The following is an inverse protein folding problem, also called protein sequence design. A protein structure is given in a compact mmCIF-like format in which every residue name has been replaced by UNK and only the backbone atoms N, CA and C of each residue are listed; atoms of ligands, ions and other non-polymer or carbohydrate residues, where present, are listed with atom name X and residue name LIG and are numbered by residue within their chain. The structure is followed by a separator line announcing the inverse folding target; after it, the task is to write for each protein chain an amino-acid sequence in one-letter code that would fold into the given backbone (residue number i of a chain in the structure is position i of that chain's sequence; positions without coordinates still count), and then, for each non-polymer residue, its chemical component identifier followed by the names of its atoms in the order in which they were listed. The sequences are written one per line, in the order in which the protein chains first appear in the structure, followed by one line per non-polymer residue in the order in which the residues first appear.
data_IF_339638320961
#
_entry.id   IF_339638320961
#
_cell.length_a   1.000
_cell.length_b   1.000
_cell.length_c   1.000
_cell.angle_alpha   90.00
_cell.angle_beta   90.00
_cell.angle_gamma   90.00
#
_symmetry.space_group_name_H-M   'P 1'
#
loop_
_entity.id
_entity.type
_entity.pdbx_description
1 polymer ?
#
# COMPACT_ATOMS: atom_id res chain seq x y z
N UNK A 1 67.37 5.27 -21.03
CA UNK A 1 66.20 4.77 -21.30
C UNK A 1 65.23 4.25 -20.10
N UNK A 2 64.86 5.66 -19.39
CA UNK A 2 63.81 5.52 -17.88
C UNK A 2 62.28 5.61 -18.68
N UNK A 3 61.46 4.22 -18.74
CA UNK A 3 60.02 4.33 -19.08
C UNK A 3 59.16 4.64 -17.90
N UNK A 4 58.84 5.43 -17.57
CA UNK A 4 57.74 5.82 -16.45
C UNK A 4 56.22 5.31 -16.92
N UNK A 5 56.02 4.57 -16.15
CA UNK A 5 54.57 3.28 -16.42
C UNK A 5 53.45 4.43 -15.53
N UNK A 6 52.63 5.04 -16.18
CA UNK A 6 51.63 5.52 -15.88
C UNK A 6 50.57 4.52 -15.26
N UNK A 7 50.14 4.96 -14.38
CA UNK A 7 48.83 3.81 -13.47
C UNK A 7 47.70 4.98 -13.46
N UNK A 8 46.69 4.36 -14.50
CA UNK A 8 45.13 4.43 -14.39
C UNK A 8 44.49 4.45 -13.49
N UNK A 9 44.09 5.49 -12.68
CA UNK A 9 43.14 5.10 -11.10
C UNK A 9 42.05 4.77 -11.81
N UNK A 10 41.06 3.46 -12.08
CA UNK A 10 39.58 3.50 -12.45
C UNK A 10 39.45 3.70 -11.02
N UNK A 11 38.38 5.37 -11.49
CA UNK A 11 37.44 5.35 -10.38
C UNK A 11 35.74 4.44 -10.57
N UNK A 12 35.79 3.83 -9.79
CA UNK A 12 34.15 3.42 -9.83
C UNK A 12 33.35 3.70 -8.93
N UNK A 13 32.48 4.76 -10.10
CA UNK A 13 31.47 5.20 -9.53
C UNK A 13 30.43 4.55 -9.01
N UNK A 14 30.56 4.25 -7.32
CA UNK A 14 28.87 3.53 -7.29
C UNK A 14 27.69 4.18 -7.43
N UNK A 15 26.87 4.21 -8.77
CA UNK A 15 25.82 4.48 -8.68
C UNK A 15 24.82 4.18 -7.54
N UNK A 16 24.61 4.90 -6.61
CA UNK A 16 23.62 4.63 -6.17
C UNK A 16 22.65 4.77 -6.37
N UNK A 17 22.12 3.54 -7.07
CA UNK A 17 20.33 3.79 -7.75
C UNK A 17 19.96 4.04 -6.56
N UNK A 18 18.85 5.44 -6.46
CA UNK A 18 17.88 5.89 -5.56
C UNK A 18 16.68 4.81 -5.96
N UNK A 19 16.51 4.76 -4.52
CA UNK A 19 14.90 3.79 -4.90
C UNK A 19 13.81 4.55 -5.81
N UNK A 20 13.21 3.69 -6.62
CA UNK A 20 12.31 4.26 -7.45
C UNK A 20 10.62 4.99 -6.78
N UNK A 21 10.32 4.39 -5.83
CA UNK A 21 9.34 5.19 -5.33
C UNK A 21 9.81 5.98 -4.27
N UNK A 22 9.00 6.66 -3.30
CA UNK A 22 8.71 7.49 -2.51
C UNK A 22 9.16 7.04 -1.32
N UNK A 23 10.21 7.36 -0.25
CA UNK A 23 10.11 7.26 0.67
C UNK A 23 9.72 8.65 1.98
N UNK A 24 8.96 8.45 2.56
CA UNK A 24 8.55 9.23 3.65
C UNK A 24 9.58 9.45 4.50
N UNK A 25 9.71 10.40 4.88
CA UNK A 25 10.70 11.31 5.52
C UNK A 25 9.87 11.45 7.18
N UNK A 26 10.91 10.67 8.25
CA UNK A 26 9.56 10.79 9.81
C UNK A 26 9.21 12.35 10.00
N UNK A 27 8.62 12.05 10.23
CA UNK A 27 7.32 14.08 10.14
C UNK A 27 6.44 14.27 9.31
N UNK A 28 6.61 13.54 7.62
CA UNK A 28 5.64 14.16 6.51
C UNK A 28 4.31 14.18 7.23
N UNK A 29 3.74 15.37 7.12
CA UNK A 29 2.55 16.06 7.54
C UNK A 29 1.73 15.20 6.43
N UNK A 30 0.36 14.92 6.82
CA UNK A 30 -0.33 14.08 5.85
C UNK A 30 -1.83 14.65 6.31
N UNK A 31 -2.72 14.05 5.77
CA UNK A 31 -3.99 13.71 6.30
C UNK A 31 -4.99 12.55 5.22
N UNK A 32 -6.29 12.03 5.99
CA UNK A 32 -6.96 10.86 5.30
C UNK A 32 -8.45 11.57 5.16
N UNK A 33 -8.29 11.15 4.10
CA UNK A 33 -9.92 10.99 3.75
C UNK A 33 -10.33 10.08 2.94
N UNK A 34 -11.24 9.22 3.63
CA UNK A 34 -11.91 8.12 3.17
C UNK A 34 -13.64 8.17 3.36
N UNK A 35 -14.11 9.76 4.06
CA UNK A 35 -15.96 9.19 4.04
C UNK A 35 -16.49 9.88 2.90
N UNK A 36 -15.39 10.40 1.92
CA UNK A 36 -16.07 11.17 0.86
C UNK A 36 -14.73 11.56 -0.33
N UNK A 37 -15.06 11.73 -1.41
CA UNK A 37 -13.95 12.18 -2.57
C UNK A 37 -13.17 13.39 -2.32
N UNK A 38 -12.36 13.44 -3.05
CA UNK A 38 -11.15 14.31 -2.59
C UNK A 38 -11.78 15.60 -3.32
N UNK A 39 -13.12 15.77 -4.11
CA UNK A 39 -13.58 17.10 -4.46
C UNK A 39 -14.61 17.50 -3.79
N UNK A 40 -15.15 16.54 -2.57
CA UNK A 40 -15.79 16.70 -2.03
C UNK A 40 -15.43 17.62 -0.57
N UNK A 41 -14.81 17.40 -0.81
CA UNK A 41 -13.35 18.24 0.55
C UNK A 41 -13.28 19.39 0.36
N UNK A 42 -13.44 19.98 -1.40
CA UNK A 42 -13.12 21.52 -1.57
C UNK A 42 -11.57 21.70 -1.60
N UNK A 43 -11.35 22.48 -0.81
CA UNK A 43 -9.92 22.76 -0.20
C UNK A 43 -9.08 22.07 0.75
N UNK A 44 -8.45 21.40 0.01
CA UNK A 44 -6.94 20.65 1.02
C UNK A 44 -6.17 21.32 1.66
N UNK A 45 -6.04 20.46 3.13
CA UNK A 45 -5.63 20.91 3.93
C UNK A 45 -4.17 21.42 3.68
N UNK A 46 -2.97 22.26 4.25
CA UNK A 46 -1.81 22.35 3.63
C UNK A 46 -1.17 21.49 4.67
N UNK A 47 -0.80 20.04 4.30
CA UNK A 47 -0.64 19.28 3.95
C UNK A 47 0.21 18.15 3.51
N UNK A 48 1.70 17.52 3.62
CA UNK A 48 2.49 17.07 2.29
C UNK A 48 2.29 15.90 1.59
N UNK A 49 1.24 14.88 2.39
CA UNK A 49 0.27 13.56 1.65
C UNK A 49 -0.59 13.83 2.01
N UNK A 50 -1.50 13.17 0.98
CA UNK A 50 -3.09 12.59 0.97
C UNK A 50 -3.20 11.39 0.53
N UNK A 51 -3.91 10.62 1.91
CA UNK A 51 -4.38 9.60 1.84
C UNK A 51 -5.95 9.52 1.56
N UNK A 52 -6.69 8.84 0.63
CA UNK A 52 -8.12 8.79 0.32
C UNK A 52 -8.37 7.14 -0.38
N UNK A 53 -9.43 6.98 -0.42
CA UNK A 53 -10.24 6.03 -1.52
C UNK A 53 -9.59 5.84 -3.00
N UNK A 54 -8.95 4.72 -2.90
CA UNK A 54 -8.71 4.09 -4.13
C UNK A 54 -9.79 4.71 -5.51
N UNK A 55 -10.88 3.95 -5.44
CA UNK A 55 -11.86 3.53 -6.11
C UNK A 55 -13.02 4.74 -6.02
N UNK A 56 -13.51 5.65 -5.24
CA UNK A 56 -14.11 6.52 -4.65
C UNK A 56 -13.40 7.62 -5.74
N UNK A 57 -11.98 7.89 -5.69
CA UNK A 57 -11.65 8.81 -6.55
C UNK A 57 -11.25 8.63 -8.38
N UNK A 58 -11.08 9.57 -9.60
CA UNK A 58 -10.88 9.24 -10.16
C UNK A 58 -9.32 9.78 -10.59
N UNK A 59 -8.85 8.86 -11.92
CA UNK A 59 -7.60 9.39 -12.43
C UNK A 59 -7.63 11.40 -12.32
N UNK A 60 -8.26 11.58 -13.08
CA UNK A 60 -7.90 13.31 -12.83
C UNK A 60 -8.00 13.60 -11.69
N UNK A 61 -9.22 13.28 -10.76
CA UNK A 61 -9.20 13.81 -9.19
C UNK A 61 -7.26 13.73 -8.67
N UNK A 62 -6.79 12.20 -8.71
CA UNK A 62 -5.55 12.07 -8.30
C UNK A 62 -4.62 12.98 -9.07
N UNK A 63 -5.07 13.00 -10.35
CA UNK A 63 -4.00 14.09 -10.60
C UNK A 63 -3.94 15.48 -10.69
N UNK A 64 -5.10 15.73 -10.55
CA UNK A 64 -5.25 17.12 -9.78
C UNK A 64 -4.48 17.58 -8.43
N UNK A 65 -4.70 16.49 -7.45
CA UNK A 65 -4.01 16.48 -6.02
C UNK A 65 -2.50 16.35 -5.90
N UNK A 66 -1.88 15.37 -7.31
CA UNK A 66 -0.99 15.59 -7.63
C UNK A 66 0.21 16.92 -8.24
N UNK A 67 -0.66 17.48 -9.19
CA UNK A 67 -0.44 18.74 -9.55
C UNK A 67 -0.25 19.72 -8.83
N UNK A 68 -1.06 20.20 -7.60
CA UNK A 68 -0.98 20.62 -6.49
C UNK A 68 0.14 20.41 -5.36
N UNK A 69 0.99 19.96 -5.85
CA UNK A 69 2.44 19.12 -5.00
C UNK A 69 2.02 18.41 -3.98
N UNK A 70 1.03 17.23 -3.64
CA UNK A 70 0.76 16.54 -2.88
C UNK A 70 1.24 15.34 -2.97
N UNK A 71 2.03 14.71 -2.48
CA UNK A 71 1.87 13.21 -2.38
C UNK A 71 0.94 12.12 -1.84
N UNK A 72 0.60 11.11 -3.39
CA UNK A 72 -0.67 10.52 -3.01
C UNK A 72 -0.48 8.74 -2.73
N UNK A 73 -1.38 9.01 -1.85
CA UNK A 73 -1.51 7.33 -0.81
C UNK A 73 -3.13 6.98 -1.12
N UNK A 74 -2.80 6.02 -1.63
CA UNK A 74 -4.16 4.93 -2.24
C UNK A 74 -4.74 4.48 -1.20
N UNK A 75 -5.59 4.32 -0.50
CA UNK A 75 -6.44 3.13 -0.16
C UNK A 75 -7.50 2.56 -0.79
N UNK A 76 -7.19 1.03 -0.21
CA UNK A 76 -8.25 -0.02 -0.48
C UNK A 76 -7.64 -0.67 0.66
N UNK A 77 -9.21 -1.67 1.18
CA UNK A 77 -8.67 -3.05 2.05
C UNK A 77 -8.30 -3.90 1.69
N UNK A 78 -7.32 -4.84 1.92
CA UNK A 78 -6.04 -5.62 1.21
C UNK A 78 -6.62 -7.07 2.10
N UNK A 79 -6.97 -6.81 3.35
CA UNK A 79 -7.39 -8.25 4.15
C UNK A 79 -8.68 -8.25 4.39
N UNK A 80 -9.93 -7.60 3.55
CA UNK A 80 -11.44 -7.70 3.71
C UNK A 80 -11.61 -7.79 1.97
N UNK A 81 -13.14 -8.35 1.92
CA UNK A 81 -13.85 -7.99 1.31
C UNK A 81 -14.92 -7.07 1.40
N UNK A 82 -15.38 -6.21 0.36
CA UNK A 82 -15.96 -5.02 0.72
C UNK A 82 -17.28 -5.06 -0.45
N UNK A 83 -18.32 -5.43 -0.48
CA UNK A 83 -19.73 -5.81 -1.57
C UNK A 83 -20.00 -4.38 -2.04
N UNK A 84 -19.17 -3.24 -1.95
CA UNK A 84 -19.67 -2.32 -3.02
C UNK A 84 -18.68 -1.84 -3.64
N UNK A 85 -17.73 -2.43 -3.62
CA UNK A 85 -16.61 -2.68 -4.47
C UNK A 85 -16.78 -2.94 -6.21
N UNK A 86 -16.50 -2.48 -6.91
CA UNK A 86 -16.50 -2.30 -8.47
C UNK A 86 -16.19 -3.86 -8.77
N UNK A 87 -14.80 -4.84 -8.25
CA UNK A 87 -14.48 -6.06 -7.85
C UNK A 87 -15.06 -7.23 -7.23
N UNK A 88 -15.86 -6.64 -6.29
CA UNK A 88 -16.93 -7.72 -5.36
C UNK A 88 -17.07 -9.34 -6.25
N UNK A 89 -17.63 -9.23 -7.55
CA UNK A 89 -18.34 -10.22 -7.83
C UNK A 89 -16.68 -11.09 -8.27
N UNK A 90 -15.80 -10.73 -8.18
CA UNK A 90 -14.44 -11.44 -8.86
C UNK A 90 -13.61 -12.64 -7.72
N UNK A 91 -13.79 -12.20 -6.34
CA UNK A 91 -13.48 -12.16 -5.32
C UNK A 91 -14.21 -14.33 -5.17
N UNK A 92 -13.46 -14.93 -5.26
CA UNK A 92 -14.08 -16.57 -5.02
C UNK A 92 -14.52 -16.78 -3.56
N UNK A 93 -15.64 -17.27 -3.85
CA UNK A 93 -16.67 -17.31 -2.52
C UNK A 93 -15.94 -18.49 -1.10
N UNK A 94 -15.26 -19.03 -1.50
CA UNK A 94 -14.32 -19.91 -0.66
C UNK A 94 -13.56 -19.43 -0.07
N UNK A 95 -12.84 -18.04 -0.45
CA UNK A 95 -11.68 -17.13 0.43
C UNK A 95 -12.32 -15.73 0.94
N UNK A 96 -13.89 -15.56 1.30
CA UNK A 96 -14.80 -14.83 2.14
C UNK A 96 -15.19 -15.62 3.36
N UNK A 97 -14.57 -14.74 4.31
CA UNK A 97 -14.32 -15.79 5.19
C UNK A 97 -15.49 -15.11 6.27
N UNK A 98 -15.51 -14.51 7.66
CA UNK A 98 -16.68 -14.11 8.35
C UNK A 98 -17.07 -12.96 8.10
N UNK A 99 -17.82 -11.71 8.44
CA UNK A 99 -17.86 -10.75 8.44
C UNK A 99 -16.75 -10.44 9.71
N UNK A 100 -16.71 -8.60 9.38
CA UNK A 100 -16.10 -8.00 10.54
C UNK A 100 -17.50 -7.25 11.40
N UNK A 101 -16.58 -7.04 12.57
CA UNK A 101 -18.61 -7.08 13.40
C UNK A 101 -18.85 -5.25 13.37
N UNK A 102 -18.15 -4.60 12.78
CA UNK A 102 -18.67 -2.86 12.84
C UNK A 102 -18.78 -2.60 11.28
N UNK A 103 -18.64 -3.21 10.07
CA UNK A 103 -18.75 -3.13 9.23
C UNK A 103 -19.64 -3.61 8.15
N UNK A 104 -20.65 -3.09 7.75
CA UNK A 104 -21.56 -4.37 7.16
C UNK A 104 -21.33 -4.64 5.74
N UNK A 105 -21.66 -5.38 5.27
CA UNK A 105 -21.01 -6.05 3.69
C UNK A 105 -19.57 -5.96 4.06
N UNK A 106 -18.92 -5.94 4.70
CA UNK A 106 -17.39 -6.70 4.64
C UNK A 106 -17.13 -7.45 5.77
N UNK A 107 -16.10 -8.52 5.04
CA UNK A 107 -15.96 -9.90 5.67
C UNK A 107 -14.37 -9.88 4.92
N UNK A 108 -13.35 -10.94 6.36
CA UNK A 108 -11.98 -11.24 6.01
C UNK A 108 -11.90 -12.23 4.90
N UNK A 109 -10.69 -11.87 4.56
CA UNK A 109 -10.79 -12.64 3.50
C UNK A 109 -9.14 -13.51 3.57
N UNK A 110 -9.09 -14.63 2.62
CA UNK A 110 -8.38 -15.39 2.82
C UNK A 110 -6.87 -15.24 1.98
N UNK A 111 -6.02 -14.46 3.00
CA UNK A 111 -5.08 -13.70 2.21
C UNK A 111 -3.87 -14.24 1.46
N UNK A 112 -4.02 -16.12 1.58
CA UNK A 112 -3.01 -17.03 1.20
C UNK A 112 -3.62 -17.50 -0.51
N UNK A 113 -4.79 -17.28 -0.68
CA UNK A 113 -5.78 -17.56 -2.30
C UNK A 113 -5.36 -16.77 -3.32
N UNK A 114 -4.75 -17.58 -3.97
CA UNK A 114 -4.28 -16.46 -5.55
C UNK A 114 -5.13 -15.88 -6.17
N UNK A 115 -6.25 -16.25 -6.37
CA UNK A 115 -7.31 -15.23 -7.03
C UNK A 115 -7.66 -13.75 -6.26
N UNK A 116 -7.32 -14.07 -4.62
CA UNK A 116 -7.30 -12.74 -3.88
C UNK A 116 -6.10 -11.48 -4.04
N UNK A 117 -5.02 -12.48 -3.96
CA UNK A 117 -3.57 -12.06 -4.72
C UNK A 117 -3.34 -11.83 -6.03
N UNK A 118 -4.15 -11.87 -7.01
CA UNK A 118 -4.65 -10.95 -7.88
C UNK A 118 -5.42 -9.78 -8.26
N UNK A 119 -6.48 -9.79 -7.22
CA UNK A 119 -7.65 -9.03 -7.28
C UNK A 119 -6.60 -7.69 -6.55
N UNK A 120 -5.55 -8.16 -5.75
CA UNK A 120 -4.67 -7.22 -5.14
C UNK A 120 -3.54 -6.82 -5.95
N UNK A 121 -3.14 -7.41 -7.06
CA UNK A 121 -2.07 -7.16 -8.35
C UNK A 121 -2.94 -5.99 -8.77
N UNK A 122 -4.36 -5.93 -9.38
CA UNK A 122 -5.43 -5.31 -10.06
C UNK A 122 -5.81 -4.19 -9.48
N UNK A 123 -5.69 -3.65 -8.05
CA UNK A 123 -5.82 -2.72 -7.16
C UNK A 123 -4.57 -1.94 -7.19
N UNK A 124 -3.50 -2.76 -7.07
CA UNK A 124 -1.91 -1.99 -7.13
C UNK A 124 -2.19 -1.09 -9.00
N UNK A 125 -2.04 -2.08 -9.58
CA UNK A 125 -2.16 -1.73 -10.81
C UNK A 125 -2.70 -0.25 -11.01
N UNK A 126 -4.68 -0.56 -10.62
CA UNK A 126 -5.22 1.26 -10.86
C UNK A 126 -4.41 2.38 -9.87
N UNK A 127 -3.54 1.53 -8.71
CA UNK A 127 -3.11 3.18 -8.23
C UNK A 127 -2.12 3.50 -8.95
N UNK A 128 -1.21 2.26 -9.81
CA UNK A 128 -0.01 2.90 -10.40
C UNK A 128 -0.55 3.78 -11.82
N UNK A 129 -1.60 3.30 -12.11
CA UNK A 129 -2.62 4.17 -13.59
C UNK A 129 -2.76 5.28 -13.08
N UNK A 130 -3.42 5.62 -11.96
CA UNK A 130 -3.63 6.61 -11.13
C UNK A 130 -2.79 7.41 -11.12
N UNK A 131 -2.01 7.06 -10.96
CA UNK A 131 -0.28 7.82 -10.51
C UNK A 131 -0.46 8.10 -8.84
N UNK A 132 -0.42 7.13 -8.22
CA UNK A 132 -0.66 6.92 -6.58
C UNK A 132 0.86 6.97 -6.41
N UNK A 133 1.86 7.59 -5.09
CA UNK A 133 2.97 7.74 -5.13
C UNK A 133 3.06 6.52 -3.73
N UNK A 134 1.97 6.28 -3.07
CA UNK A 134 2.03 4.69 -2.39
C UNK A 134 0.43 4.30 -2.35
N UNK A 135 0.52 3.37 -1.70
CA UNK A 135 -1.08 2.42 -1.24
C UNK A 135 -0.97 2.59 0.37
N UNK A 136 -2.05 2.54 0.89
CA UNK A 136 -2.62 2.03 2.03
C UNK A 136 -3.34 0.93 2.42
N UNK A 137 -2.73 -0.69 2.16
CA UNK A 137 -3.43 -1.73 2.44
C UNK A 137 -4.31 -1.67 3.73
N UNK A 138 -5.20 -1.90 3.51
CA UNK A 138 -5.95 -2.21 5.07
C UNK A 138 -6.48 -3.49 5.09
N UNK A 139 -6.26 -3.80 6.60
CA UNK A 139 -6.75 -5.03 7.12
C UNK A 139 -5.69 -5.96 6.93
N UNK A 140 -4.85 -5.98 7.34
CA UNK A 140 -3.33 -6.79 7.10
C UNK A 140 -3.36 -7.51 8.28
N UNK A 141 -3.87 -6.90 9.58
CA UNK A 141 -4.09 -7.93 10.73
C UNK A 141 -4.94 -9.01 10.96
N UNK A 142 -5.53 -9.67 9.90
CA UNK A 142 -6.60 -10.55 10.17
C UNK A 142 -6.57 -12.06 10.63
N UNK A 143 -5.16 -12.35 11.37
CA UNK A 143 -4.88 -12.90 12.33
C UNK A 143 -4.94 -12.60 13.44
N UNK A 144 -4.93 -11.30 13.99
CA UNK A 144 -5.60 -10.80 15.35
C UNK A 144 -7.28 -11.44 15.47
N UNK A 145 -8.06 -11.50 14.30
CA UNK A 145 -9.60 -11.51 14.05
C UNK A 145 -10.15 -12.93 14.48
N UNK A 146 -9.31 -14.13 14.80
CA UNK A 146 -9.76 -15.54 14.64
C UNK A 146 -9.09 -15.85 13.52
N UNK A 147 -8.01 -15.22 12.64
CA UNK A 147 -7.70 -16.02 11.41
C UNK A 147 -8.80 -15.52 10.35
N UNK A 148 -9.70 -14.80 10.17
CA UNK A 148 -10.75 -14.55 9.43
C UNK A 148 -12.19 -15.55 9.45
N UNK A 149 -11.79 -16.73 10.29
CA UNK A 149 -12.83 -17.79 9.46
C UNK A 149 -11.45 -18.80 9.12
N UNK A 150 -10.54 -18.05 8.66
CA UNK A 150 -9.20 -18.78 7.87
C UNK A 150 -8.09 -19.88 8.53
N UNK A 151 -7.95 -19.84 9.98
CA UNK A 151 -6.76 -20.16 11.21
C UNK A 151 -5.47 -19.38 10.45
N UNK A 152 -5.74 -18.02 9.79
CA UNK A 152 -4.76 -17.49 9.43
C UNK A 152 -3.77 -16.73 10.56
N UNK A 153 -2.36 -16.91 10.23
CA UNK A 153 -1.41 -17.00 11.13
C UNK A 153 -0.39 -15.34 11.06
N UNK A 154 0.18 -15.03 11.69
CA UNK A 154 1.15 -13.94 11.39
C UNK A 154 1.83 -13.97 10.28
N UNK A 155 2.30 -15.09 10.72
CA UNK A 155 3.40 -15.62 9.64
C UNK A 155 2.81 -15.45 7.52
N UNK A 156 1.55 -15.72 7.73
CA UNK A 156 0.46 -15.73 6.94
C UNK A 156 0.48 -13.95 6.51
N UNK A 157 0.23 -13.30 7.04
CA UNK A 157 0.52 -11.69 7.13
C UNK A 157 1.12 -11.39 6.95
N UNK A 158 2.72 -12.03 7.81
CA UNK A 158 3.89 -11.26 7.08
C UNK A 158 4.17 -11.65 5.52
N UNK A 159 3.32 -12.96 5.06
CA UNK A 159 3.95 -13.47 3.60
C UNK A 159 3.58 -12.94 2.90
N UNK A 160 2.06 -12.18 3.43
CA UNK A 160 1.26 -10.88 2.39
C UNK A 160 1.54 -9.84 2.23
N UNK A 161 1.94 -8.84 3.17
CA UNK A 161 2.72 -8.17 3.41
C UNK A 161 3.85 -7.84 2.47
N UNK A 162 4.91 -9.16 2.51
CA UNK A 162 5.62 -9.19 1.68
C UNK A 162 5.50 -8.85 -0.09
N UNK A 163 4.33 -9.69 0.21
CA UNK A 163 4.06 -9.56 -1.37
C UNK A 163 3.65 -8.63 -1.96
N UNK A 164 2.32 -7.83 -1.60
CA UNK A 164 1.83 -6.72 -1.38
C UNK A 164 3.30 -5.81 -2.15
N UNK A 165 4.01 -5.21 -0.91
CA UNK A 165 5.18 -4.30 -0.87
C UNK A 165 6.25 -4.83 -2.07
N UNK A 166 6.48 -6.49 -2.65
CA UNK A 166 7.20 -6.43 -3.59
C UNK A 166 6.32 -6.16 -5.17
N UNK A 167 5.17 -6.54 -5.10
CA UNK A 167 4.07 -6.31 -6.23
C UNK A 167 4.25 -4.36 -6.52
N UNK A 168 3.94 -3.96 -5.39
CA UNK A 168 3.64 -2.53 -5.21
C UNK A 168 5.22 -1.72 -5.50
N UNK A 169 6.22 -2.02 -5.35
CA UNK A 169 8.05 -1.30 -5.22
C UNK A 169 8.21 -1.96 -6.73
N UNK A 170 7.31 -3.16 -7.05
CA UNK A 170 7.90 -3.48 -9.02
C UNK A 170 7.16 -2.09 -10.13
N UNK A 171 5.72 -1.34 -9.24
CA UNK A 171 5.36 -0.22 -10.12
C UNK A 171 5.65 1.25 -9.69
N UNK A 172 6.76 1.13 -8.61
CA UNK A 172 7.79 2.67 -8.57
C UNK A 172 6.40 2.99 -7.10
N UNK A 173 5.59 2.17 -6.48
CA UNK A 173 5.00 2.20 -5.22
C UNK A 173 4.94 2.19 -3.88
N UNK A 174 5.15 3.13 -3.02
CA UNK A 174 5.39 3.12 -2.02
C UNK A 174 4.31 2.38 -0.88
N UNK A 175 4.57 1.44 -0.02
CA UNK A 175 3.75 0.64 0.80
C UNK A 175 3.41 0.93 2.28
N UNK A 176 2.46 1.56 2.52
CA UNK A 176 2.24 0.94 4.07
C UNK A 176 1.74 -0.22 4.94
N UNK A 177 2.00 0.01 6.45
CA UNK A 177 1.64 -1.24 7.33
C UNK A 177 0.34 0.07 8.04
N UNK A 178 -0.83 -0.76 7.47
CA UNK A 178 -1.94 -0.10 8.02
C UNK A 178 -2.29 -1.01 9.75
N UNK A 179 -1.59 -0.51 10.90
CA UNK A 179 -1.98 -1.28 11.84
C UNK A 179 -0.80 -2.49 12.23
N UNK A 180 -1.36 -3.60 13.07
CA UNK A 180 -0.47 -4.87 12.88
C UNK A 180 0.44 -4.85 13.39
N UNK A 181 0.26 -4.08 14.59
CA UNK A 181 1.53 -3.83 15.66
C UNK A 181 2.34 -5.16 16.54
N UNK A 182 1.95 -6.37 15.95
CA UNK A 182 2.51 -7.40 16.08
C UNK A 182 3.49 -8.17 15.34
N UNK A 183 3.59 -7.39 14.29
CA UNK A 183 4.16 -8.06 12.94
C UNK A 183 5.21 -7.19 12.57
N UNK A 184 5.62 -5.62 12.86
CA UNK A 184 6.24 -4.58 12.72
C UNK A 184 7.47 -5.16 12.41
N UNK A 185 8.25 -5.63 13.68
CA UNK A 185 9.81 -6.09 13.46
C UNK A 185 9.84 -7.28 11.95
N UNK A 186 8.94 -7.53 11.60
CA UNK A 186 9.13 -8.71 10.95
C UNK A 186 9.07 -8.04 9.36
N UNK A 187 8.51 -6.97 9.42
CA UNK A 187 8.05 -6.79 8.00
C UNK A 187 8.58 -5.04 7.84
N UNK A 188 9.78 -4.61 8.63
CA UNK A 188 10.21 -3.35 8.64
C UNK A 188 11.15 -3.04 6.79
N UNK A 189 11.84 -4.39 6.74
CA UNK A 189 11.96 -4.20 5.42
C UNK A 189 11.86 -3.93 4.29
N UNK A 190 10.03 -4.78 4.33
CA UNK A 190 8.71 -4.73 3.02
C UNK A 190 8.35 -3.13 3.19
N UNK A 191 8.55 -2.91 4.04
CA UNK A 191 7.27 -1.64 4.62
C UNK A 191 8.06 0.04 4.28
N UNK A 192 7.82 0.91 4.21
CA UNK A 192 7.71 2.19 3.61
C UNK A 192 7.76 3.25 4.83
N UNK A 193 6.33 3.33 5.03
CA UNK A 193 5.64 3.86 6.24
C UNK A 193 4.44 3.28 7.24
N UNK A 194 4.11 3.67 8.36
CA UNK A 194 2.80 3.09 9.35
C UNK A 194 2.26 3.91 8.83
N UNK A 195 0.60 3.42 9.25
CA UNK A 195 -0.58 4.15 9.39
C UNK A 195 -0.83 3.37 11.16
N UNK A 196 -1.19 3.95 12.03
CA UNK A 196 -1.81 4.11 13.24
C UNK A 196 -2.81 3.99 13.89
N UNK A 197 -4.01 3.76 14.14
CA UNK A 197 -5.34 3.95 14.61
C UNK A 197 -5.18 3.98 16.20
N UNK A 198 -5.10 5.31 16.82
CA UNK A 198 -5.37 4.88 18.10
C UNK A 198 -4.58 4.12 18.90
N UNK A 199 -3.20 3.96 19.01
CA UNK A 199 -1.80 3.54 19.84
C UNK A 199 -2.04 4.11 21.25
#
# INVERSE_FOLDING_TARGET
MYSTAAQALLLLSASTSALAWWQPAPGTTWEIVLSKTLDDVGTLPSVQAIDADLEDNDSDLWQSVKEQGYRTICYFSAGSYEDWRGDADSFPSEAIGNPLDDWEGEAWLDTRNEDVRDIMRSRIDAAAEKGCDAIDPDNLDVYEHDGGGFDLTIDDAVNYVQFLSEYAHSKDIAVGLKNGGQMVEQVLDFVDFEVNEQC
#
